data_IF_911566818599
#
_entry.id   IF_911566818599
#
_cell.length_a   1.000
_cell.length_b   1.000
_cell.length_c   1.000
_cell.angle_alpha   90.00
_cell.angle_beta   90.00
_cell.angle_gamma   90.00
#
_symmetry.space_group_name_H-M   'P 1'
#
loop_
_entity.id
_entity.type
_entity.pdbx_description
1 polymer ?
#
# COMPACT_ATOMS: atom_id res chain seq x y z
N UNK A 1 -8.76 9.22 -10.06
CA UNK A 1 -7.02 8.89 -10.49
C UNK A 1 -6.59 9.16 -10.98
N UNK A 2 -5.01 10.08 -10.34
CA UNK A 2 -3.99 10.61 -11.59
C UNK A 2 -2.84 9.14 -11.61
N UNK A 3 -2.11 9.76 -12.55
CA UNK A 3 -1.03 8.68 -12.95
C UNK A 3 -0.24 8.19 -11.59
N UNK A 4 -0.19 9.51 -11.13
CA UNK A 4 0.88 9.58 -10.01
C UNK A 4 0.30 8.99 -9.11
N UNK A 5 -0.95 9.12 -8.46
CA UNK A 5 -1.62 8.78 -7.41
C UNK A 5 -1.68 7.12 -7.43
N UNK A 6 -2.11 6.16 -8.58
CA UNK A 6 -2.06 4.96 -9.25
C UNK A 6 -0.50 4.17 -8.74
N UNK A 7 0.78 5.20 -9.20
CA UNK A 7 1.91 4.83 -8.84
C UNK A 7 2.16 4.49 -7.73
N UNK A 8 2.19 5.85 -6.77
CA UNK A 8 2.49 5.64 -5.80
C UNK A 8 1.37 4.42 -4.80
N UNK A 9 0.42 4.17 -5.23
CA UNK A 9 -0.44 3.10 -4.55
C UNK A 9 0.61 1.80 -4.48
N UNK A 10 0.82 1.74 -6.17
CA UNK A 10 1.70 0.33 -6.21
C UNK A 10 3.06 0.53 -5.31
N UNK A 11 3.36 1.40 -5.29
CA UNK A 11 4.78 1.71 -4.46
C UNK A 11 4.85 1.49 -2.71
N UNK A 12 3.07 1.35 -2.40
CA UNK A 12 2.55 1.47 -1.09
C UNK A 12 2.46 -0.08 -0.53
N UNK A 13 1.89 -0.82 -1.84
CA UNK A 13 1.44 -2.05 -1.83
C UNK A 13 2.91 -3.21 -1.86
N UNK A 14 3.60 -3.17 -3.12
CA UNK A 14 5.09 -3.23 -3.02
C UNK A 14 6.22 -3.52 -1.67
N UNK A 15 6.34 -1.89 -1.19
CA UNK A 15 6.67 -1.93 0.20
C UNK A 15 5.69 -2.71 1.01
N UNK A 16 4.45 -2.84 1.37
CA UNK A 16 3.93 -3.89 2.20
C UNK A 16 4.39 -5.52 2.18
N UNK A 17 3.84 -5.59 0.45
CA UNK A 17 4.48 -7.06 0.48
C UNK A 17 5.71 -7.47 0.29
N UNK A 18 6.86 -6.41 0.36
CA UNK A 18 8.41 -7.25 0.53
C UNK A 18 8.64 -8.10 1.70
N UNK A 19 8.09 -7.57 3.30
CA UNK A 19 8.49 -8.07 4.55
C UNK A 19 7.50 -7.87 5.38
N UNK A 20 6.76 -8.68 6.50
CA UNK A 20 6.19 -8.80 7.07
C UNK A 20 6.15 -7.32 8.48
N UNK A 21 5.08 -6.02 8.10
CA UNK A 21 5.67 -4.87 8.63
C UNK A 21 4.60 -4.29 9.99
N UNK A 22 5.19 -3.97 10.73
CA UNK A 22 4.16 -3.25 11.74
C UNK A 22 3.50 -2.17 11.33
N UNK A 23 2.18 -1.28 12.00
CA UNK A 23 2.04 -0.21 11.76
C UNK A 23 3.00 1.11 11.89
N UNK A 24 3.85 0.88 12.98
CA UNK A 24 4.53 2.18 13.19
C UNK A 24 5.87 1.98 12.09
N UNK A 25 6.28 1.12 11.36
CA UNK A 25 7.22 0.94 10.08
C UNK A 25 6.85 1.55 9.22
N UNK A 26 5.48 1.15 8.43
CA UNK A 26 4.55 2.10 7.84
C UNK A 26 4.77 3.22 8.06
N UNK A 27 4.12 3.92 8.99
CA UNK A 27 3.82 4.78 9.50
C UNK A 27 5.06 6.27 9.32
N UNK A 28 5.98 5.23 9.57
CA UNK A 28 7.34 6.44 9.64
C UNK A 28 7.93 6.54 8.24
N UNK A 29 7.79 5.23 7.49
CA UNK A 29 8.43 5.46 5.61
C UNK A 29 7.02 6.48 5.32
N UNK A 30 5.53 6.33 5.77
CA UNK A 30 4.57 6.75 4.35
C UNK A 30 4.04 8.29 5.20
N UNK A 31 4.06 8.34 6.48
CA UNK A 31 3.68 10.06 6.97
C UNK A 31 4.21 11.13 6.86
N UNK A 32 5.74 11.15 5.97
CA UNK A 32 6.78 11.83 6.50
C UNK A 32 6.19 13.45 5.11
N UNK A 33 5.69 12.80 4.23
CA UNK A 33 4.89 13.65 2.72
C UNK A 33 4.16 13.29 2.42
N UNK A 34 3.34 14.92 2.01
CA UNK A 34 1.89 14.58 1.07
C UNK A 34 2.60 14.21 -0.40
N UNK A 35 2.64 13.38 -1.37
CA UNK A 35 1.11 12.72 -1.38
C UNK A 35 1.04 11.17 -0.53
N UNK A 36 2.20 10.90 0.03
CA UNK A 36 2.45 9.53 0.64
C UNK A 36 1.46 9.68 2.11
N UNK A 37 0.83 9.95 2.34
CA UNK A 37 -0.49 10.03 3.54
C UNK A 37 -1.37 9.65 3.01
N UNK A 38 -1.88 10.64 1.84
CA UNK A 38 -3.37 10.38 1.27
C UNK A 38 -3.38 8.72 0.64
N UNK A 39 -2.29 8.54 0.29
CA UNK A 39 -2.14 7.17 -0.40
C UNK A 39 -2.36 5.91 0.86
N UNK A 40 -1.57 6.35 2.04
CA UNK A 40 -1.80 5.25 2.87
C UNK A 40 -3.43 4.92 3.23
N UNK A 41 -4.01 6.17 3.69
CA UNK A 41 -5.27 6.53 3.79
C UNK A 41 -6.58 5.77 2.80
N UNK A 42 -6.13 6.53 1.67
CA UNK A 42 -6.64 5.97 0.51
C UNK A 42 -6.70 4.02 -0.01
N UNK A 43 -5.16 3.21 0.36
CA UNK A 43 -5.54 1.64 0.40
C UNK A 43 -6.13 1.36 1.59
N UNK A 44 -6.25 2.27 2.58
CA UNK A 44 -7.13 1.65 3.93
C UNK A 44 -8.63 1.58 3.44
N UNK A 45 -9.10 2.71 3.12
CA UNK A 45 -10.33 2.82 2.51
C UNK A 45 -11.27 2.16 1.55
N UNK A 46 -10.12 1.53 0.66
CA UNK A 46 -10.13 0.87 -0.77
C UNK A 46 -10.37 -0.68 -0.66
N UNK A 47 -9.80 -0.94 0.78
CA UNK A 47 -9.66 -2.52 1.35
C UNK A 47 -8.22 -3.22 0.85
N UNK A 48 -7.28 -1.99 -0.16
CA UNK A 48 -5.91 -2.67 -0.18
C UNK A 48 -5.18 -3.42 1.23
N UNK A 49 -4.92 -2.80 1.84
CA UNK A 49 -4.53 -3.21 3.26
C UNK A 49 -5.33 -3.12 4.32
N UNK A 50 -4.84 -4.28 4.76
CA UNK A 50 -5.55 -4.34 6.69
C UNK A 50 -4.53 -3.89 7.71
N UNK A 51 -4.65 -2.99 8.23
CA UNK A 51 -3.95 -2.40 9.26
C UNK A 51 -4.76 -3.12 10.80
N UNK A 52 -6.00 -3.54 10.91
CA UNK A 52 -6.68 -3.63 12.19
C UNK A 52 -6.33 -3.78 13.52
N UNK A 53 -5.12 -4.71 13.09
CA UNK A 53 -4.31 -5.25 14.46
C UNK A 53 -3.65 -4.15 15.26
N UNK A 54 -2.87 -3.51 14.38
CA UNK A 54 -2.14 -2.88 14.60
C UNK A 54 -1.07 -3.11 14.92
N UNK A 55 -0.66 -4.54 15.02
CA UNK A 55 0.90 -4.93 15.04
C UNK A 55 1.23 -5.29 14.03
N UNK A 56 0.42 -5.94 12.91
CA UNK A 56 1.10 -6.07 11.63
C UNK A 56 0.08 -5.54 10.81
N UNK A 57 0.49 -4.95 9.49
CA UNK A 57 0.24 -4.41 8.41
C UNK A 57 0.24 -5.52 7.40
N UNK A 58 -1.00 -5.78 6.49
CA UNK A 58 -0.99 -6.87 5.11
C UNK A 58 -1.77 -6.85 4.35
N UNK A 59 -1.11 -7.26 3.30
CA UNK A 59 -2.33 -6.89 1.69
C UNK A 59 -3.65 -7.78 2.15
N UNK A 60 -4.52 -7.10 1.76
CA UNK A 60 -5.89 -7.74 1.52
C UNK A 60 -6.01 -8.62 0.15
N UNK A 61 -6.74 -9.77 -0.06
CA UNK A 61 -7.11 -10.17 -1.48
C UNK A 61 -6.69 -8.81 -2.48
N UNK A 62 -7.76 -8.07 -2.17
CA UNK A 62 -7.69 -7.23 -3.32
C UNK A 62 -6.41 -6.57 -3.21
N UNK A 63 -5.60 -5.87 -2.85
CA UNK A 63 -4.30 -5.58 -2.52
C UNK A 63 -3.48 -6.76 -3.45
N UNK A 64 -3.35 -7.81 -3.45
CA UNK A 64 -2.49 -8.90 -4.07
C UNK A 64 -3.09 -8.77 -5.46
N UNK A 65 -3.97 -8.92 -5.64
CA UNK A 65 -4.71 -8.84 -6.94
C UNK A 65 -4.21 -7.54 -7.82
N UNK A 66 -4.47 -6.61 -7.59
CA UNK A 66 -4.04 -4.94 -7.92
C UNK A 66 -2.85 -4.95 -8.32
N UNK A 67 -1.90 -5.84 -7.53
CA UNK A 67 -0.40 -5.82 -7.35
C UNK A 67 0.25 -7.04 -8.47
N UNK A 68 -0.01 -7.69 -8.42
CA UNK A 68 -0.49 -8.56 -9.73
C UNK A 68 -0.76 -8.70 -10.97
N UNK A 69 -1.57 -7.53 -11.08
CA UNK A 69 -2.33 -7.46 -12.22
C UNK A 69 -1.31 -6.60 -13.00
N UNK A 70 -0.24 -5.16 -12.64
CA UNK A 70 0.65 -4.53 -12.51
C UNK A 70 1.89 -5.14 -12.87
N UNK A 71 2.59 -6.58 -12.45
CA UNK A 71 3.32 -7.36 -12.59
C UNK A 71 3.25 -7.84 -13.76
N UNK A 72 1.93 -8.58 -14.02
CA UNK A 72 1.60 -9.33 -15.24
C UNK A 72 1.53 -7.94 -16.39
N UNK A 73 1.81 -7.01 -16.68
CA UNK A 73 1.50 -6.18 -17.72
C UNK A 73 2.98 -5.79 -17.59
N UNK A 74 4.43 -5.64 -17.13
CA UNK A 74 5.35 -5.48 -17.59
C UNK A 74 5.96 -6.33 -18.60
N UNK A 75 6.51 -5.91 -19.94
CA UNK A 75 6.80 -6.97 -20.57
C UNK A 75 7.79 -7.58 -20.38
#
# INVERSE_FOLDING_TARGET
MSQAHAALTLQLLEFIAASPRSYAEVMEAWRSTCPRMSIWEDACIDGFVDASDSRRVALTGKGWALLQSVAKRSP
#
